data_IF_108366607864
#
_entry.id   IF_108366607864
#
_cell.length_a   1.000
_cell.length_b   1.000
_cell.length_c   1.000
_cell.angle_alpha   90.00
_cell.angle_beta   90.00
_cell.angle_gamma   90.00
#
_symmetry.space_group_name_H-M   'P 1'
#
loop_
_entity.id
_entity.type
_entity.pdbx_description
1 polymer ?
#
# COMPACT_ATOMS: atom_id res chain seq x y z
N UNK A 1 17.84 -12.09 47.01
CA UNK A 1 16.71 -12.78 47.43
C UNK A 1 15.82 -11.75 46.79
N UNK A 2 15.01 -12.66 45.94
CA UNK A 2 13.81 -11.61 45.04
C UNK A 2 12.40 -11.69 46.56
N UNK A 3 11.97 -10.65 46.57
CA UNK A 3 11.00 -10.34 47.87
C UNK A 3 9.83 -10.95 47.03
N UNK A 4 9.38 -11.61 48.48
CA UNK A 4 7.98 -12.91 48.06
C UNK A 4 7.40 -12.29 47.71
N UNK A 5 6.94 -10.51 48.25
CA UNK A 5 6.09 -9.63 47.20
C UNK A 5 5.67 -9.38 45.91
N UNK A 6 7.38 -9.21 45.44
CA UNK A 6 7.38 -9.53 43.63
C UNK A 6 7.11 -10.64 43.07
N UNK A 7 7.11 -11.86 44.04
CA UNK A 7 6.90 -12.99 43.29
C UNK A 7 5.29 -13.69 43.33
N UNK A 8 4.23 -13.00 44.18
CA UNK A 8 3.26 -12.86 44.59
C UNK A 8 2.36 -11.73 43.54
N UNK A 9 3.02 -11.23 43.08
CA UNK A 9 2.44 -9.91 42.18
C UNK A 9 2.72 -10.43 40.89
N UNK A 10 3.68 -11.21 40.58
CA UNK A 10 4.15 -11.52 39.44
C UNK A 10 3.09 -12.66 38.53
N UNK A 11 3.22 -13.69 39.99
CA UNK A 11 2.00 -14.65 39.58
C UNK A 11 0.48 -14.49 39.37
N UNK A 12 0.20 -13.23 40.09
CA UNK A 12 -1.12 -12.78 39.78
C UNK A 12 -1.41 -12.20 38.67
N UNK A 13 -0.47 -11.65 38.16
CA UNK A 13 -0.16 -10.85 36.60
C UNK A 13 -0.16 -11.94 35.83
N UNK A 14 0.37 -12.97 35.40
CA UNK A 14 0.12 -13.95 34.61
C UNK A 14 -0.95 -14.54 34.86
N UNK A 15 -1.51 -14.88 35.80
CA UNK A 15 -3.11 -15.68 36.04
C UNK A 15 -4.16 -14.95 35.32
N UNK A 16 -3.52 -13.20 35.47
CA UNK A 16 -5.07 -12.43 34.70
C UNK A 16 -5.11 -12.53 33.04
N UNK A 17 -3.67 -13.30 32.36
CA UNK A 17 -3.56 -13.38 30.97
C UNK A 17 -4.08 -14.45 30.31
N UNK A 18 -4.51 -15.73 31.18
CA UNK A 18 -5.30 -16.66 30.16
C UNK A 18 -6.52 -16.68 30.02
N UNK A 19 -7.28 -16.01 30.83
CA UNK A 19 -9.05 -15.65 30.10
C UNK A 19 -9.03 -15.57 28.56
N UNK A 20 -9.43 -16.99 28.10
CA UNK A 20 -9.47 -17.21 26.54
C UNK A 20 -10.86 -16.33 25.79
N UNK A 21 -10.14 -14.78 25.57
CA UNK A 21 -10.44 -14.38 24.57
C UNK A 21 -9.85 -13.74 23.08
N UNK A 22 -10.44 -14.74 22.28
CA UNK A 22 -10.00 -14.96 21.32
C UNK A 22 -10.55 -13.48 20.61
N UNK A 23 -9.80 -12.52 20.15
CA UNK A 23 -10.24 -11.03 19.62
C UNK A 23 -10.65 -10.46 20.44
N UNK A 24 -9.77 -9.80 20.90
CA UNK A 24 -9.17 -7.72 20.48
C UNK A 24 -7.70 -7.23 21.03
N UNK A 25 -7.03 -7.54 20.28
CA UNK A 25 -6.02 -6.80 20.54
C UNK A 25 -6.41 -5.52 20.16
N UNK A 26 -6.24 -4.67 21.42
CA UNK A 26 -6.07 -3.19 21.35
C UNK A 26 -4.62 -2.21 20.76
N UNK A 27 -5.06 -2.05 19.47
CA UNK A 27 -3.66 -1.48 18.79
C UNK A 27 -2.90 -2.05 18.85
N UNK A 28 -2.36 -2.82 17.87
CA UNK A 28 -1.32 -3.25 17.32
C UNK A 28 -1.92 -2.16 16.28
N UNK A 29 -0.20 -1.34 15.55
CA UNK A 29 -0.36 -0.50 14.72
C UNK A 29 -0.33 -1.09 13.13
N UNK A 30 -1.46 -1.37 12.95
CA UNK A 30 -1.87 -1.83 11.30
C UNK A 30 -3.08 -0.39 11.00
N UNK A 31 -2.54 0.57 10.53
CA UNK A 31 -3.43 1.31 10.07
C UNK A 31 -3.94 0.99 8.99
N UNK A 32 -5.36 0.77 9.10
CA UNK A 32 -6.39 0.10 8.21
C UNK A 32 -6.63 1.18 6.92
N UNK A 33 -5.56 0.97 6.02
CA UNK A 33 -5.54 2.13 4.96
C UNK A 33 -6.83 2.34 4.23
N UNK A 34 -7.76 1.28 4.08
CA UNK A 34 -9.61 1.78 3.84
C UNK A 34 -10.16 2.72 4.99
N UNK A 35 -9.65 3.06 5.76
CA UNK A 35 -10.59 4.12 6.93
C UNK A 35 -9.78 5.28 6.57
N UNK A 36 -8.72 5.25 6.15
CA UNK A 36 -7.82 6.85 6.17
C UNK A 36 -8.61 7.59 5.10
N UNK A 37 -9.37 8.89 5.41
CA UNK A 37 -9.94 9.27 4.34
C UNK A 37 -8.60 10.71 3.20
N UNK A 38 -7.87 10.16 2.25
CA UNK A 38 -6.86 10.79 2.00
C UNK A 38 -7.29 10.79 0.13
N UNK A 39 -6.77 12.40 -0.19
CA UNK A 39 -6.89 13.28 -0.84
C UNK A 39 -5.82 12.48 -1.97
N UNK A 40 -6.53 12.67 -3.12
CA UNK A 40 -5.49 12.14 -4.39
C UNK A 40 -5.61 13.48 -5.33
N UNK A 41 -4.40 13.58 -6.24
CA UNK A 41 -3.92 14.33 -7.21
C UNK A 41 -5.22 14.04 -8.06
N UNK A 42 -4.95 14.99 -9.21
CA UNK A 42 -6.39 15.11 -10.63
C UNK A 42 -5.67 13.66 -11.32
N UNK A 43 -7.18 13.19 -11.94
CA UNK A 43 -7.27 11.96 -12.50
C UNK A 43 -7.10 10.78 -11.85
N UNK A 44 -6.66 10.83 -10.59
CA UNK A 44 -6.06 9.45 -9.57
C UNK A 44 -6.70 9.42 -8.18
N UNK A 45 -7.58 8.39 -8.24
CA UNK A 45 -8.02 7.91 -6.70
C UNK A 45 -7.59 7.00 -5.71
N UNK A 46 -7.69 7.37 -4.94
CA UNK A 46 -7.27 6.09 -3.13
C UNK A 46 -7.88 4.66 -3.81
N UNK A 47 -6.59 3.46 -3.56
CA UNK A 47 -7.44 2.32 -3.30
C UNK A 47 -6.00 1.79 -2.49
N UNK A 48 -7.00 1.30 -1.31
CA UNK A 48 -6.22 0.80 -0.02
C UNK A 48 -5.03 -0.57 -0.37
N UNK A 49 -5.53 -1.17 -1.00
CA UNK A 49 -5.39 -2.51 -2.14
C UNK A 49 -4.55 -2.77 -2.89
N UNK A 50 -4.18 -1.48 -3.80
CA UNK A 50 -3.87 -1.62 -5.06
C UNK A 50 -2.40 -2.57 -5.75
N UNK A 51 -2.46 -2.25 -6.76
CA UNK A 51 -1.04 -3.23 -7.62
C UNK A 51 0.21 -2.39 -7.83
N UNK A 52 1.70 -2.73 -6.93
CA UNK A 52 2.15 -2.11 -6.82
C UNK A 52 3.26 -1.85 -7.80
N UNK A 53 2.69 -2.21 -9.14
CA UNK A 53 3.19 -1.40 -10.47
C UNK A 53 1.97 -1.42 -11.18
N UNK A 54 1.97 0.62 -11.56
CA UNK A 54 1.20 0.85 -12.39
C UNK A 54 2.06 0.63 -14.01
N UNK A 55 1.17 0.93 -14.77
CA UNK A 55 1.12 1.27 -16.46
C UNK A 55 1.93 3.00 -16.21
N UNK A 56 2.83 2.52 -17.42
CA UNK A 56 3.32 3.99 -17.51
C UNK A 56 3.34 4.52 -18.98
N UNK A 57 3.11 5.68 -19.51
CA UNK A 57 3.58 5.67 -21.08
C UNK A 57 5.15 4.92 -21.73
N UNK A 58 5.82 4.70 -21.34
CA UNK A 58 6.88 3.54 -21.79
C UNK A 58 6.67 2.47 -21.45
N UNK A 59 5.89 2.07 -20.51
CA UNK A 59 5.14 0.29 -20.56
C UNK A 59 3.59 0.73 -20.10
N UNK A 60 3.29 0.57 -21.34
CA UNK A 60 1.88 0.63 -20.76
C UNK A 60 1.10 -1.09 -20.53
N UNK A 61 1.99 -1.81 -20.22
CA UNK A 61 1.60 -3.37 -19.59
C UNK A 61 2.91 -3.89 -18.94
N UNK A 62 2.73 -3.40 -17.93
CA UNK A 62 4.00 -4.44 -17.02
C UNK A 62 3.51 -5.29 -16.67
N UNK A 63 4.89 -6.17 -16.62
CA UNK A 63 4.75 -7.79 -16.74
C UNK A 63 5.15 -8.16 -14.93
N UNK A 64 5.64 -7.00 -14.17
CA UNK A 64 5.66 -7.12 -12.55
C UNK A 64 4.53 -7.73 -11.88
N UNK A 65 4.64 -8.83 -11.37
CA UNK A 65 3.64 -9.78 -10.57
C UNK A 65 4.16 -8.95 -8.90
N UNK A 66 2.76 -8.57 -8.26
CA UNK A 66 2.93 -8.04 -6.74
C UNK A 66 3.09 -9.55 -6.23
N UNK A 67 4.22 -10.16 -5.41
CA UNK A 67 3.83 -11.35 -4.75
C UNK A 67 3.53 -10.66 -3.40
N UNK A 68 2.10 -10.87 -3.21
CA UNK A 68 1.75 -11.24 -1.89
C UNK A 68 1.07 -9.70 -0.90
N UNK A 69 1.61 -8.84 -2.32
CA UNK A 69 1.86 -6.87 -1.22
C UNK A 69 1.42 -6.36 -2.10
N UNK A 70 -0.20 -6.05 -1.82
CA UNK A 70 -0.64 -5.02 -2.41
C UNK A 70 -0.01 -3.47 -1.92
N UNK A 71 -0.40 -2.36 -2.10
CA UNK A 71 0.10 -1.19 -2.02
C UNK A 71 -1.28 -0.18 -1.64
N UNK A 72 -1.41 0.45 -0.90
CA UNK A 72 -2.35 1.48 -0.16
C UNK A 72 -1.85 2.74 -0.88
N UNK A 73 -2.76 3.76 -1.84
CA UNK A 73 -1.95 4.62 -2.42
C UNK A 73 -2.97 5.46 -3.31
N UNK A 74 -2.78 6.65 -4.60
CA UNK A 74 -3.04 7.34 -5.40
C UNK A 74 -2.26 6.56 -6.80
N UNK A 75 -3.77 6.02 -7.10
CA UNK A 75 -3.80 5.31 -8.44
C UNK A 75 -4.24 5.96 -9.81
N UNK A 76 -3.93 6.11 -10.99
CA UNK A 76 -4.44 6.67 -12.52
C UNK A 76 -6.14 5.77 -12.20
N UNK A 77 -6.72 6.63 -12.38
CA UNK A 77 -8.19 6.70 -12.44
C UNK A 77 -8.36 5.78 -13.84
N UNK A 78 -9.35 5.19 -14.29
CA UNK A 78 -9.81 4.17 -15.51
C UNK A 78 -9.35 5.05 -16.42
N UNK A 79 -9.23 5.20 -17.66
CA UNK A 79 -8.69 5.65 -18.84
C UNK A 79 -7.00 6.48 -19.01
N UNK A 80 -6.47 6.52 -17.62
CA UNK A 80 -5.77 7.32 -17.63
C UNK A 80 -4.26 6.37 -17.52
N UNK A 81 -3.07 7.27 -17.39
CA UNK A 81 -1.99 6.17 -17.37
C UNK A 81 -0.88 7.20 -16.52
N UNK A 82 0.16 6.56 -15.91
CA UNK A 82 0.98 7.90 -15.31
C UNK A 82 2.33 8.08 -16.64
N UNK A 83 2.32 9.26 -16.63
CA UNK A 83 3.02 9.41 -17.98
C UNK A 83 4.26 8.99 -17.63
N UNK A 84 5.20 9.35 -16.05
CA UNK A 84 6.45 8.98 -16.11
C UNK A 84 5.98 8.04 -13.83
N UNK A 85 7.18 7.59 -14.23
CA UNK A 85 7.05 7.19 -12.36
C UNK A 85 7.29 8.17 -11.47
N UNK A 86 6.23 8.50 -10.59
CA UNK A 86 5.87 9.14 -10.12
C UNK A 86 5.36 10.68 -10.18
N UNK A 87 4.94 10.52 -11.77
CA UNK A 87 4.83 11.44 -12.36
C UNK A 87 2.78 11.77 -12.68
N UNK A 88 2.18 12.60 -13.20
CA UNK A 88 0.97 12.68 -13.09
C UNK A 88 0.52 11.61 -13.93
N UNK A 89 -1.06 11.18 -13.80
CA UNK A 89 -2.22 10.42 -14.63
C UNK A 89 -2.21 11.61 -15.29
N UNK A 90 -2.55 10.91 -16.82
CA UNK A 90 -2.68 11.64 -18.12
C UNK A 90 -3.36 10.64 -18.91
N UNK A 91 -4.43 10.91 -19.63
CA UNK A 91 -5.30 10.31 -20.68
C UNK A 91 -4.43 9.07 -21.63
N UNK A 92 -4.49 7.76 -21.57
CA UNK A 92 -3.69 7.01 -22.27
C UNK A 92 -3.40 7.54 -23.66
N UNK A 93 -4.00 8.08 -24.47
CA UNK A 93 -3.86 8.62 -25.54
C UNK A 93 -2.93 9.70 -26.03
N UNK A 94 -2.67 10.37 -24.97
CA UNK A 94 -2.04 11.91 -24.41
C UNK A 94 -0.67 11.29 -24.18
N UNK A 95 -0.27 9.84 -24.59
CA UNK A 95 1.15 9.55 -24.21
C UNK A 95 2.18 10.09 -25.48
N UNK A 96 3.43 10.39 -25.38
CA UNK A 96 4.34 10.67 -26.39
C UNK A 96 4.47 9.62 -27.06
N UNK A 97 4.33 9.79 -28.80
CA UNK A 97 4.55 8.71 -29.20
C UNK A 97 6.07 8.76 -29.46
N UNK A 98 6.79 7.64 -29.26
CA UNK A 98 8.33 6.87 -29.68
C UNK A 98 8.28 7.60 -30.84
N UNK A 99 9.93 8.40 -30.58
CA UNK A 99 10.24 9.00 -31.64
C UNK A 99 10.96 8.11 -32.77
N UNK A 100 10.30 7.69 -33.68
CA UNK A 100 10.99 7.18 -34.77
C UNK A 100 12.27 7.65 -35.07
N UNK A 101 13.74 7.07 -34.61
CA UNK A 101 15.22 7.28 -34.90
C UNK A 101 14.72 6.80 -36.58
N UNK A 102 14.76 7.75 -37.23
CA UNK A 102 15.17 7.03 -38.55
C UNK A 102 16.84 7.12 -38.78
N UNK A 103 17.26 5.01 -38.53
CA UNK A 103 18.41 4.65 -39.06
C UNK A 103 18.76 5.03 -40.26
N UNK A 104 19.16 5.81 -40.50
CA UNK A 104 19.92 6.03 -42.13
C UNK A 104 21.03 5.20 -42.36
N UNK A 105 20.44 4.18 -43.67
CA UNK A 105 21.67 2.61 -43.38
C UNK A 105 22.87 3.10 -43.67
#
# INVERSE_FOLDING_TARGET
MMRFETILMCTLILMISTTADAKRWPSLIFSDPCLEKRTCPKNERFICCGTCVEPTCSKPKPTGKCTDLCIAGCFCKPKFIRRVIGGPCVLANSCPKPRKTTKNP
#
